data_IF_449958595713
#
_entry.id   IF_449958595713
#
_cell.length_a   1.000
_cell.length_b   1.000
_cell.length_c   1.000
_cell.angle_alpha   90.00
_cell.angle_beta   90.00
_cell.angle_gamma   90.00
#
_symmetry.space_group_name_H-M   'P 1'
#
loop_
_entity.id
_entity.type
_entity.pdbx_description
1 polymer ?
#
# COMPACT_ATOMS: atom_id res chain seq x y z
N UNK A 1 15.40 4.60 -15.26
CA UNK A 1 16.07 4.28 -16.18
C UNK A 1 17.35 4.75 -16.24
N UNK A 2 18.29 3.66 -16.93
CA UNK A 2 20.31 3.73 -17.20
C UNK A 2 19.47 4.04 -18.45
N UNK A 3 18.80 3.21 -19.10
CA UNK A 3 18.84 3.19 -20.72
C UNK A 3 17.42 3.71 -21.79
N UNK A 4 16.46 2.33 -22.44
CA UNK A 4 15.59 2.64 -22.79
C UNK A 4 14.29 1.54 -22.08
N UNK A 5 14.20 1.31 -20.85
CA UNK A 5 13.37 0.75 -19.80
C UNK A 5 11.89 1.65 -19.94
N UNK A 6 11.11 1.20 -20.01
CA UNK A 6 9.60 1.16 -20.01
C UNK A 6 9.21 1.77 -18.71
N UNK A 7 9.22 2.86 -18.58
CA UNK A 7 8.48 3.60 -17.18
C UNK A 7 6.54 2.90 -16.84
N UNK A 8 6.56 2.21 -15.80
CA UNK A 8 5.18 1.73 -15.32
C UNK A 8 4.67 2.51 -14.50
N UNK A 9 3.92 3.28 -14.48
CA UNK A 9 3.12 3.93 -13.68
C UNK A 9 1.96 3.69 -13.00
N UNK A 10 1.88 3.39 -11.58
CA UNK A 10 0.67 3.03 -10.77
C UNK A 10 0.10 4.24 -10.55
N UNK A 11 0.12 5.48 -10.99
CA UNK A 11 -0.47 6.66 -10.78
C UNK A 11 -2.15 6.60 -10.93
N UNK A 12 -2.70 6.16 -11.40
CA UNK A 12 -3.97 5.83 -11.83
C UNK A 12 -4.57 4.46 -11.77
N UNK A 13 -4.05 4.23 -11.25
CA UNK A 13 -4.26 3.01 -9.79
C UNK A 13 -4.28 3.22 -8.73
N UNK A 14 -5.33 3.68 -8.36
CA UNK A 14 -5.69 4.53 -7.23
C UNK A 14 -6.76 4.60 -6.79
N UNK A 15 -7.88 3.56 -6.70
CA UNK A 15 -8.84 3.44 -6.03
C UNK A 15 -8.82 2.50 -4.76
N UNK A 16 -9.62 3.35 -3.79
CA UNK A 16 -10.00 2.59 -2.48
C UNK A 16 -11.28 1.34 -2.86
N UNK A 17 -10.52 0.35 -2.20
CA UNK A 17 -11.68 -0.72 -3.18
C UNK A 17 -12.59 -1.02 -1.85
N UNK A 18 -11.83 -1.39 -0.61
CA UNK A 18 -12.42 -1.98 0.83
C UNK A 18 -11.92 -1.30 1.83
N UNK A 19 -13.04 -1.19 3.17
CA UNK A 19 -12.41 -0.95 4.22
C UNK A 19 -13.35 -1.43 4.94
N UNK A 20 -12.50 -2.48 6.06
CA UNK A 20 -13.11 -3.23 7.12
C UNK A 20 -13.00 -2.72 8.42
N UNK A 21 -14.05 -1.93 9.00
CA UNK A 21 -13.83 -1.90 10.15
C UNK A 21 -13.61 -2.04 11.49
N UNK A 22 -14.49 -3.33 10.90
CA UNK A 22 -13.88 -4.33 12.37
C UNK A 22 -12.70 -5.19 12.48
N UNK A 23 -12.25 -5.11 11.36
CA UNK A 23 -11.28 -5.89 11.00
C UNK A 23 -10.15 -4.67 11.19
N UNK A 24 -9.82 -3.76 11.39
CA UNK A 24 -8.99 -2.99 10.95
C UNK A 24 -8.09 -2.66 9.66
N UNK A 25 -8.97 -3.35 8.25
CA UNK A 25 -7.60 -3.35 7.09
C UNK A 25 -8.60 -2.56 6.53
N UNK A 26 -7.92 -2.63 5.20
CA UNK A 26 -7.96 -1.95 4.00
C UNK A 26 -7.38 -2.27 2.97
N UNK A 27 -8.43 -2.39 1.50
CA UNK A 27 -7.77 -2.86 0.42
C UNK A 27 -7.64 -1.70 -0.62
N UNK A 28 -6.65 -1.74 -1.30
CA UNK A 28 -6.64 -0.10 -2.29
C UNK A 28 -5.98 -0.77 -3.33
N UNK A 29 -5.86 0.11 -4.58
CA UNK A 29 -4.36 -0.65 -5.39
C UNK A 29 -3.48 0.22 -5.43
N UNK A 30 -2.35 -0.21 -5.94
CA UNK A 30 -0.69 0.27 -5.65
C UNK A 30 -0.88 1.50 -5.70
N UNK A 31 -1.06 1.77 -6.43
CA UNK A 31 -0.91 3.40 -6.45
C UNK A 31 -1.41 4.86 -5.63
N UNK A 32 -2.34 4.32 -4.90
CA UNK A 32 -2.93 5.31 -3.47
C UNK A 32 -2.09 5.91 -2.86
N UNK A 33 -2.07 7.24 -2.28
CA UNK A 33 -0.96 7.61 -1.71
C UNK A 33 -1.10 7.64 -0.83
N UNK A 34 -0.20 7.12 0.50
CA UNK A 34 -0.28 7.42 1.87
C UNK A 34 -0.98 8.00 2.45
N UNK A 35 -0.80 9.76 2.19
CA UNK A 35 -1.91 10.92 3.13
C UNK A 35 -3.06 10.19 2.77
N UNK A 36 -3.56 10.33 1.69
CA UNK A 36 -4.75 9.96 1.41
C UNK A 36 -5.80 8.95 2.54
N UNK A 37 -4.97 7.64 2.23
CA UNK A 37 -5.03 6.61 2.73
C UNK A 37 -5.35 7.10 4.58
N UNK A 38 -4.32 7.68 4.92
CA UNK A 38 -4.35 8.06 6.81
C UNK A 38 -5.79 8.98 6.70
N UNK A 39 -5.87 9.78 5.81
CA UNK A 39 -7.53 10.80 5.93
C UNK A 39 -7.97 10.21 6.18
N UNK A 40 -8.52 8.96 4.95
CA UNK A 40 -10.22 8.46 4.66
C UNK A 40 -9.99 7.28 5.87
N UNK A 41 -9.28 6.73 6.38
CA UNK A 41 -9.39 6.09 7.36
C UNK A 41 -9.28 6.83 8.88
N UNK A 42 -9.27 7.95 9.11
CA UNK A 42 -9.37 8.90 10.04
C UNK A 42 -10.76 9.12 10.46
N UNK A 43 -11.79 9.04 9.14
CA UNK A 43 -13.64 9.15 9.05
C UNK A 43 -13.88 7.80 10.15
N UNK A 44 -12.97 6.71 10.06
CA UNK A 44 -13.55 5.51 10.53
C UNK A 44 -12.90 5.17 11.70
N UNK A 45 -12.04 6.32 12.37
CA UNK A 45 -11.48 6.03 13.95
C UNK A 45 -10.15 5.70 13.44
N UNK A 46 -9.44 4.78 12.63
CA UNK A 46 -8.21 4.20 12.09
C UNK A 46 -7.64 5.08 11.58
N UNK A 47 -5.97 4.41 11.66
CA UNK A 47 -4.82 5.21 11.15
C UNK A 47 -3.83 4.15 10.21
N UNK A 48 -2.87 5.00 9.40
CA UNK A 48 -2.46 4.02 8.61
C UNK A 48 -1.32 3.42 9.58
N UNK A 49 -0.80 2.31 9.71
CA UNK A 49 0.69 2.17 10.50
C UNK A 49 1.56 2.55 10.35
N UNK A 50 2.02 3.34 9.05
CA UNK A 50 3.20 3.45 8.18
C UNK A 50 2.85 5.13 8.46
N UNK A 51 3.75 5.79 8.82
CA UNK A 51 4.09 7.71 8.62
C UNK A 51 5.94 7.65 8.21
N UNK A 52 5.44 8.46 6.86
CA UNK A 52 6.49 9.31 6.24
C UNK A 52 6.50 10.63 5.79
N UNK A 53 8.16 11.25 6.14
CA UNK A 53 8.09 12.77 5.65
C UNK A 53 7.67 12.34 4.21
N UNK A 54 7.38 10.97 3.07
CA UNK A 54 7.15 11.61 2.20
C UNK A 54 5.25 11.18 1.63
N UNK A 55 4.69 11.56 2.93
CA UNK A 55 3.15 11.39 2.88
C UNK A 55 2.63 11.04 1.85
N UNK A 56 2.47 12.81 1.31
CA UNK A 56 1.83 13.43 0.03
C UNK A 56 2.17 12.95 -0.78
N UNK A 57 2.97 11.97 -1.03
CA UNK A 57 3.64 11.42 -2.51
C UNK A 57 3.82 9.79 -2.75
N UNK A 58 4.31 9.59 -1.88
CA UNK A 58 4.42 8.18 -1.55
C UNK A 58 3.15 7.15 -2.21
N UNK A 59 3.84 6.28 -2.80
CA UNK A 59 2.55 5.51 -3.12
C UNK A 59 2.81 4.11 -2.19
N UNK A 60 1.22 3.42 -1.88
CA UNK A 60 1.43 2.11 -0.88
C UNK A 60 2.10 0.89 -2.08
N UNK A 61 2.08 1.02 -3.07
CA UNK A 61 3.15 0.27 -3.84
C UNK A 61 4.43 0.29 -3.70
N UNK A 62 4.71 1.41 -3.67
CA UNK A 62 6.33 1.54 -3.49
C UNK A 62 6.73 1.44 -2.50
N UNK A 63 5.74 1.75 -0.78
CA UNK A 63 6.02 1.39 0.32
C UNK A 63 6.19 0.10 0.22
N UNK A 64 5.29 -0.60 0.07
CA UNK A 64 5.21 -2.22 -0.23
C UNK A 64 7.00 -2.88 -0.66
N UNK A 65 7.07 -2.10 -2.01
CA UNK A 65 8.20 -2.61 -2.32
C UNK A 65 9.57 -2.42 -1.83
N UNK A 66 9.65 -1.14 -1.24
CA UNK A 66 10.70 -0.99 -0.52
C UNK A 66 10.85 -1.30 0.69
N UNK A 67 9.56 -1.98 1.29
CA UNK A 67 9.97 -2.25 2.90
C UNK A 67 9.88 -1.21 3.73
N UNK A 68 8.84 -0.13 3.20
CA UNK A 68 9.07 0.94 4.23
C UNK A 68 8.97 1.32 5.61
N UNK A 69 9.86 1.40 6.52
CA UNK A 69 9.69 1.88 7.70
C UNK A 69 8.58 2.92 8.50
N UNK A 70 9.83 4.21 8.46
CA UNK A 70 8.46 5.11 8.83
C UNK A 70 8.75 5.88 10.59
N UNK A 71 8.11 6.76 10.93
CA UNK A 71 8.10 7.36 11.85
C UNK A 71 7.74 6.51 13.40
N UNK A 72 6.54 5.69 12.56
CA UNK A 72 5.80 4.63 13.54
C UNK A 72 6.73 3.08 13.45
N UNK A 73 7.46 3.11 12.47
CA UNK A 73 8.21 1.55 12.78
C UNK A 73 8.21 1.07 14.02
N UNK A 74 8.52 1.71 15.48
CA UNK A 74 9.12 1.00 16.31
C UNK A 74 7.36 0.67 17.30
N UNK A 75 6.24 1.49 17.14
CA UNK A 75 5.18 0.98 17.44
C UNK A 75 4.59 -0.12 16.52
N UNK A 76 4.50 0.14 15.21
CA UNK A 76 3.70 -1.18 14.48
C UNK A 76 4.11 -2.05 12.99
N UNK A 77 5.60 -1.59 13.38
CA UNK A 77 6.67 -2.24 12.61
C UNK A 77 6.60 -1.77 11.06
N UNK A 78 7.42 -2.60 10.06
CA UNK A 78 7.64 -2.29 8.70
C UNK A 78 6.30 -2.33 8.18
N UNK A 79 5.92 -1.69 6.77
CA UNK A 79 5.00 -1.94 6.01
C UNK A 79 4.78 -3.57 5.29
N UNK A 80 5.73 -4.16 5.50
CA UNK A 80 5.92 -6.07 5.17
C UNK A 80 5.14 -6.57 6.40
N UNK A 81 5.47 -6.07 7.67
CA UNK A 81 4.74 -6.96 8.43
C UNK A 81 3.72 -6.51 8.59
N UNK A 82 2.55 -5.38 8.11
CA UNK A 82 1.22 -4.90 8.58
C UNK A 82 0.76 -4.85 6.20
N UNK A 83 1.62 -5.93 5.56
CA UNK A 83 0.38 -6.36 4.80
C UNK A 83 0.19 -7.39 4.71
N UNK A 84 -1.27 -7.62 4.95
CA UNK A 84 -2.06 -9.12 4.92
C UNK A 84 -1.75 -9.81 3.69
N UNK A 85 -2.04 -8.96 2.46
CA UNK A 85 -2.21 -9.73 0.98
C UNK A 85 -1.95 -8.85 -0.14
N UNK A 86 -1.56 -9.40 -1.07
CA UNK A 86 -1.24 -8.85 -2.46
C UNK A 86 -1.30 -9.36 -3.57
N UNK A 87 -2.26 -8.30 -4.84
CA UNK A 87 -2.02 -9.08 -6.11
C UNK A 87 -0.53 -8.54 -7.00
N UNK A 88 -0.14 -9.36 -7.40
CA UNK A 88 0.86 -8.69 -8.10
C UNK A 88 1.13 -9.45 -9.70
N UNK A 89 1.47 -8.92 -10.88
CA UNK A 89 2.07 -8.98 -12.21
C UNK A 89 3.20 -9.51 -12.50
N UNK A 90 3.59 -10.79 -12.32
CA UNK A 90 5.43 -11.64 -12.91
C UNK A 90 5.79 -10.90 -13.99
N UNK A 91 7.17 -11.15 -14.19
CA UNK A 91 7.05 -10.61 -15.42
C UNK A 91 7.19 -11.07 -16.58
N UNK A 92 6.17 -12.44 -16.63
CA UNK A 92 5.69 -13.62 -17.70
C UNK A 92 4.09 -12.94 -17.75
N UNK A 93 3.91 -11.72 -17.42
CA UNK A 93 1.95 -11.39 -17.34
C UNK A 93 1.33 -11.92 -16.46
N UNK A 94 2.10 -13.26 -15.84
CA UNK A 94 1.19 -13.95 -14.77
C UNK A 94 0.28 -13.44 -13.58
N UNK A 95 -0.58 -13.39 -13.18
CA UNK A 95 -0.96 -12.52 -12.58
C UNK A 95 -1.11 -14.12 -11.17
N UNK A 96 -0.30 -13.33 -9.91
CA UNK A 96 -0.38 -14.16 -8.38
C UNK A 96 -1.28 -12.95 -7.74
N UNK A 97 -2.38 -14.18 -7.63
CA UNK A 97 -3.54 -13.34 -6.49
C UNK A 97 -2.73 -13.95 -4.76
N UNK A 98 -2.67 -13.64 -3.80
CA UNK A 98 -2.40 -13.19 -2.66
C UNK A 98 -3.17 -12.84 -1.53
N UNK A 99 -4.68 -12.16 -2.29
CA UNK A 99 -5.66 -11.47 -1.57
C UNK A 99 -6.31 -12.34 -0.69
N UNK A 100 -5.93 -13.38 -0.31
CA UNK A 100 -6.44 -14.47 0.42
C UNK A 100 -6.82 -13.23 2.00
N UNK A 101 -8.42 -13.29 1.90
CA UNK A 101 -8.71 -12.42 3.17
C UNK A 101 -8.32 -14.16 4.52
N UNK A 102 -7.67 -13.24 5.52
CA UNK A 102 -7.77 -13.72 6.86
C UNK A 102 -8.80 -14.98 7.14
N UNK A 103 -8.36 -16.47 6.62
CA UNK A 103 -8.94 -18.23 7.22
C UNK A 103 -9.48 -18.08 8.46
#
# INVERSE_FOLDING_TARGET
>A
PVFDEIVISTSLMNNILFIDDMAGTISCDAGCILERLDTVLAEHGLMMPLDLGAKGSCQIGGNISTSAGGLRLLRYGSMQANTLGMQVVLADGSVLDLMNALK
#
